data_IF_744178781998
#
_entry.id   IF_744178781998
#
_cell.length_a   1.000
_cell.length_b   1.000
_cell.length_c   1.000
_cell.angle_alpha   90.00
_cell.angle_beta   90.00
_cell.angle_gamma   90.00
#
_symmetry.space_group_name_H-M   'P 1'
#
loop_
_entity.id
_entity.type
_entity.pdbx_description
1 polymer ?
#
# COMPACT_ATOMS: atom_id res chain seq x y z
N UNK A 1 -27.06 40.10 5.71
CA UNK A 1 -26.36 39.55 6.89
C UNK A 1 -26.66 38.01 7.39
N UNK A 2 -27.61 37.79 8.26
CA UNK A 2 -27.48 36.28 8.63
C UNK A 2 -27.68 35.21 7.77
N UNK A 3 -29.21 35.68 6.94
CA UNK A 3 -29.52 34.52 5.93
C UNK A 3 -27.96 34.21 4.69
N UNK A 4 -27.78 35.59 4.42
CA UNK A 4 -26.73 35.46 3.46
C UNK A 4 -25.29 34.83 3.76
N UNK A 5 -25.06 34.51 5.09
CA UNK A 5 -24.17 33.90 6.00
C UNK A 5 -24.24 32.05 5.17
N UNK A 6 -25.36 31.88 6.34
CA UNK A 6 -26.15 30.78 5.95
C UNK A 6 -26.11 30.00 5.07
N UNK A 7 -26.67 30.90 3.53
CA UNK A 7 -26.37 30.09 2.07
C UNK A 7 -25.34 29.85 1.44
N UNK A 8 -24.32 31.03 2.25
CA UNK A 8 -22.50 30.86 1.67
C UNK A 8 -22.15 29.50 2.54
N UNK A 9 -22.57 28.83 3.66
CA UNK A 9 -22.00 28.29 4.62
C UNK A 9 -22.72 26.65 3.53
N UNK A 10 -24.17 26.90 3.36
CA UNK A 10 -24.95 26.07 2.77
C UNK A 10 -24.15 25.33 1.49
N UNK A 11 -23.69 26.28 0.84
CA UNK A 11 -23.05 26.18 -0.55
C UNK A 11 -21.42 25.33 -0.17
N UNK A 12 -20.72 26.35 0.52
CA UNK A 12 -19.36 26.04 1.10
C UNK A 12 -19.74 24.53 1.26
N UNK A 13 -20.66 23.94 2.47
CA UNK A 13 -21.08 22.36 2.44
C UNK A 13 -21.17 21.33 1.47
N UNK A 14 -22.14 21.93 0.39
CA UNK A 14 -22.09 21.14 -0.64
C UNK A 14 -21.31 21.21 -1.69
N UNK A 15 -19.96 22.37 -1.69
CA UNK A 15 -19.04 22.24 -2.46
C UNK A 15 -17.86 21.21 -1.86
N UNK A 16 -18.11 21.07 -0.78
CA UNK A 16 -16.65 19.86 -0.14
C UNK A 16 -16.48 18.86 -0.22
N UNK A 17 -15.42 18.99 -1.46
CA UNK A 17 -15.04 18.03 -2.19
C UNK A 17 -13.93 17.22 -1.21
N UNK A 18 -13.45 17.39 0.02
CA UNK A 18 -12.51 16.83 0.90
C UNK A 18 -13.17 15.51 1.53
N UNK A 19 -14.15 14.98 0.83
CA UNK A 19 -15.09 13.95 1.40
C UNK A 19 -14.29 12.54 1.49
N UNK A 20 -12.80 12.25 1.91
CA UNK A 20 -12.61 11.22 2.41
C UNK A 20 -11.51 11.31 3.33
N UNK A 21 -12.78 10.87 4.48
CA UNK A 21 -11.95 10.47 5.78
C UNK A 21 -10.69 10.01 6.11
N UNK A 22 -10.02 10.54 6.76
CA UNK A 22 -8.14 9.30 7.14
C UNK A 22 -8.43 8.29 7.11
N UNK A 23 -9.70 7.69 7.68
CA UNK A 23 -9.41 5.90 8.03
C UNK A 23 -10.34 5.52 6.20
N UNK A 24 -10.66 6.02 5.41
CA UNK A 24 -10.89 6.09 3.58
C UNK A 24 -9.64 5.49 3.44
N UNK A 25 -9.13 6.18 3.26
CA UNK A 25 -7.28 6.06 2.78
C UNK A 25 -6.46 5.01 3.46
N UNK A 26 -7.01 5.37 5.02
CA UNK A 26 -5.55 4.33 5.44
C UNK A 26 -6.51 2.75 5.02
N UNK A 27 -7.83 2.27 5.39
CA UNK A 27 -8.72 1.39 3.81
C UNK A 27 -7.50 1.06 3.01
N UNK A 28 -7.73 1.81 2.24
CA UNK A 28 -7.47 1.73 0.76
C UNK A 28 -6.31 1.21 0.94
N UNK A 29 -5.01 1.94 1.25
CA UNK A 29 -3.22 1.50 2.08
C UNK A 29 -3.55 0.08 2.25
N UNK A 30 -3.85 -0.49 3.09
CA UNK A 30 -4.40 -1.48 3.69
C UNK A 30 -4.68 -2.65 2.94
N UNK A 31 -5.64 -2.69 1.98
CA UNK A 31 -6.14 -3.26 0.42
C UNK A 31 -4.65 -3.36 -0.52
N UNK A 32 -4.16 -2.04 -0.78
CA UNK A 32 -2.93 -2.09 -1.82
C UNK A 32 -1.94 -2.33 -1.45
N UNK A 33 -1.74 -2.86 0.24
CA UNK A 33 -1.07 -3.27 1.04
C UNK A 33 -0.75 -5.03 0.78
N UNK A 34 -1.66 -5.77 1.39
CA UNK A 34 -2.20 -6.94 1.07
C UNK A 34 -1.87 -7.81 -0.49
N UNK A 35 -2.37 -7.01 -1.55
CA UNK A 35 -2.12 -6.75 -2.84
C UNK A 35 -0.99 -7.14 -3.06
N UNK A 36 0.40 -6.23 -2.34
CA UNK A 36 1.40 -6.07 -2.90
C UNK A 36 2.03 -7.17 -2.28
N UNK A 37 1.72 -7.41 -1.09
CA UNK A 37 2.62 -8.46 -0.12
C UNK A 37 2.01 -10.24 -0.58
N UNK A 38 0.83 -10.12 -1.35
CA UNK A 38 0.23 -11.34 -1.83
C UNK A 38 1.17 -11.80 -3.21
N UNK A 39 1.68 -10.48 -4.16
CA UNK A 39 2.23 -11.03 -5.23
C UNK A 39 3.83 -11.21 -5.15
N UNK A 40 4.20 -9.92 -4.36
CA UNK A 40 5.56 -9.35 -4.22
C UNK A 40 6.72 -10.81 -3.49
N UNK A 41 5.60 -10.91 -2.43
CA UNK A 41 6.53 -12.23 -1.48
C UNK A 41 7.14 -13.57 -2.75
N UNK A 42 6.31 -14.44 -3.38
CA UNK A 42 6.63 -15.06 -4.14
C UNK A 42 7.48 -15.17 -5.59
N UNK A 43 7.26 -13.48 -5.73
CA UNK A 43 7.86 -13.53 -7.09
C UNK A 43 9.72 -13.14 -5.71
N UNK A 44 9.88 -12.47 -4.83
CA UNK A 44 11.03 -12.29 -4.23
C UNK A 44 11.64 -13.75 -4.08
N UNK A 45 10.71 -14.50 -3.83
CA UNK A 45 10.91 -16.45 -3.33
C UNK A 45 11.80 -16.67 -4.45
N UNK A 46 11.18 -16.65 -5.97
CA UNK A 46 11.92 -17.34 -7.20
C UNK A 46 13.14 -16.46 -7.29
N UNK A 47 12.76 -15.58 -7.23
CA UNK A 47 14.35 -14.53 -7.75
C UNK A 47 15.46 -15.03 -6.62
N UNK A 48 15.14 -15.46 -5.42
CA UNK A 48 15.85 -15.72 -4.73
C UNK A 48 16.51 -17.60 -4.76
N UNK A 49 15.64 -18.19 -4.97
CA UNK A 49 15.78 -19.30 -5.81
C UNK A 49 16.58 -19.54 -6.80
N UNK A 50 16.44 -18.65 -7.76
CA UNK A 50 17.58 -18.91 -8.86
C UNK A 50 19.17 -18.33 -8.50
N UNK A 51 19.19 -17.14 -7.46
CA UNK A 51 20.45 -16.96 -7.40
C UNK A 51 21.31 -17.95 -6.36
N UNK A 52 20.12 -18.43 -5.37
CA UNK A 52 20.42 -19.84 -4.56
C UNK A 52 21.50 -21.06 -5.30
N UNK A 53 20.40 -21.10 -6.48
CA UNK A 53 21.02 -22.19 -7.64
C UNK A 53 22.32 -21.53 -7.81
N UNK A 54 22.69 -20.49 -8.26
CA UNK A 54 23.93 -20.12 -8.65
C UNK A 54 24.76 -20.32 -7.61
N UNK A 55 24.77 -19.95 -6.89
CA UNK A 55 25.48 -20.03 -5.57
C UNK A 55 26.07 -21.36 -5.25
N UNK A 56 25.38 -22.28 -5.27
CA UNK A 56 25.70 -23.62 -5.09
C UNK A 56 26.52 -24.45 -6.31
N UNK A 57 26.15 -24.04 -7.79
CA UNK A 57 27.09 -24.15 -8.33
C UNK A 57 28.16 -23.39 -8.27
N UNK A 58 28.56 -22.42 -7.71
CA UNK A 58 30.19 -21.78 -7.62
C UNK A 58 30.69 -22.75 -5.78
N UNK A 59 29.75 -23.84 -5.60
CA UNK A 59 30.82 -24.27 -4.21
C UNK A 59 30.20 -23.36 -2.87
N UNK A 60 28.82 -22.40 -2.96
CA UNK A 60 28.69 -21.44 -2.01
C UNK A 60 27.92 -22.32 -0.90
N UNK A 61 26.79 -21.63 0.18
CA UNK A 61 25.82 -22.03 0.87
C UNK A 61 24.76 -21.42 0.65
N UNK A 62 23.52 -21.90 0.77
CA UNK A 62 22.23 -21.17 0.55
C UNK A 62 22.09 -19.87 1.68
N UNK A 63 21.01 -18.65 1.01
CA UNK A 63 21.23 -18.09 2.03
C UNK A 63 19.27 -18.17 1.66
N UNK A 64 18.87 -17.51 3.47
CA UNK A 64 17.41 -17.44 3.43
C UNK A 64 17.20 -16.09 4.24
N UNK A 65 16.17 -15.77 3.69
CA UNK A 65 15.54 -14.37 3.72
C UNK A 65 15.48 -14.50 5.57
N UNK A 66 15.36 -13.28 6.25
CA UNK A 66 15.07 -12.97 7.57
C UNK A 66 13.75 -12.64 7.62
N UNK A 67 13.40 -13.24 8.50
CA UNK A 67 11.76 -13.57 9.01
C UNK A 67 11.49 -12.04 9.64
N UNK A 68 10.74 -11.17 9.23
CA UNK A 68 10.71 -9.88 9.53
C UNK A 68 10.06 -10.18 11.28
#
# INVERSE_FOLDING_TARGET
MLLEYLLLRARLLLARTEGASAIEYAIVVAMVAVVAVLFVTPMGDRVMAIFNNILVAMGGATVTRPVP
#
